data_IF_082067843569
#
_entry.id   IF_082067843569
#
_cell.length_a   1.000
_cell.length_b   1.000
_cell.length_c   1.000
_cell.angle_alpha   90.00
_cell.angle_beta   90.00
_cell.angle_gamma   90.00
#
_symmetry.space_group_name_H-M   'P 1'
#
loop_
_entity.id
_entity.type
_entity.pdbx_description
1 polymer ?
#
# COMPACT_ATOMS: atom_id res chain seq x y z
N UNK A 1 21.60 -41.96 -10.70
CA UNK A 1 21.58 -40.50 -11.22
C UNK A 1 21.98 -39.45 -10.19
N UNK A 2 23.25 -39.63 -9.32
CA UNK A 2 23.90 -39.27 -8.39
C UNK A 2 23.39 -37.44 -8.30
N UNK A 3 22.62 -36.98 -7.35
CA UNK A 3 22.16 -35.99 -7.52
C UNK A 3 23.16 -35.34 -6.84
N UNK A 4 24.04 -35.32 -6.02
CA UNK A 4 25.45 -35.01 -5.84
C UNK A 4 26.24 -34.52 -7.01
N UNK A 5 26.65 -35.41 -8.01
CA UNK A 5 26.95 -35.33 -8.58
C UNK A 5 27.30 -34.37 -9.91
N UNK A 6 25.20 -34.36 -10.20
CA UNK A 6 24.95 -33.11 -11.21
C UNK A 6 24.59 -31.77 -10.55
N UNK A 7 24.82 -31.65 -9.07
CA UNK A 7 25.02 -30.32 -8.66
C UNK A 7 26.34 -29.74 -8.47
N UNK A 8 27.10 -31.36 -8.25
CA UNK A 8 28.74 -30.41 -8.64
C UNK A 8 29.04 -29.80 -9.48
N UNK A 9 28.41 -30.64 -10.84
CA UNK A 9 29.02 -30.57 -12.27
C UNK A 9 27.87 -29.21 -13.22
N UNK A 10 27.18 -29.04 -12.61
CA UNK A 10 26.26 -27.97 -12.79
C UNK A 10 27.23 -26.50 -12.14
N UNK A 11 27.60 -26.58 -10.49
CA UNK A 11 28.31 -25.83 -10.29
C UNK A 11 29.70 -25.18 -11.30
N UNK A 12 30.27 -26.54 -11.44
CA UNK A 12 31.58 -26.32 -12.54
C UNK A 12 30.99 -25.33 -13.73
N UNK A 13 29.81 -25.79 -14.04
CA UNK A 13 29.21 -25.18 -15.75
C UNK A 13 29.21 -23.66 -15.37
N UNK A 14 28.18 -23.08 -13.92
CA UNK A 14 28.32 -22.25 -13.69
C UNK A 14 29.74 -21.28 -13.49
N UNK A 15 30.51 -21.80 -13.11
CA UNK A 15 31.44 -21.10 -12.74
C UNK A 15 32.64 -20.81 -14.36
N UNK A 16 32.36 -22.20 -14.96
CA UNK A 16 32.63 -21.77 -16.78
C UNK A 16 32.11 -20.57 -17.38
N UNK A 17 30.45 -20.82 -17.07
CA UNK A 17 29.45 -19.64 -18.00
C UNK A 17 29.91 -18.47 -17.11
N UNK A 18 29.76 -17.98 -15.78
CA UNK A 18 30.44 -16.38 -15.36
C UNK A 18 32.20 -16.40 -15.81
N UNK A 19 33.09 -17.21 -15.63
CA UNK A 19 33.93 -17.04 -16.27
C UNK A 19 34.55 -16.43 -18.15
N UNK A 20 33.54 -16.97 -18.67
CA UNK A 20 33.44 -17.08 -19.90
C UNK A 20 32.85 -15.55 -20.25
N UNK A 21 31.92 -15.15 -19.51
CA UNK A 21 31.06 -13.84 -19.63
C UNK A 21 31.33 -12.40 -19.69
N UNK A 22 32.47 -12.34 -19.20
CA UNK A 22 33.76 -11.49 -18.98
C UNK A 22 32.89 -10.31 -18.47
N UNK A 23 33.30 -8.93 -18.29
CA UNK A 23 32.82 -7.87 -17.43
C UNK A 23 31.70 -7.74 -17.63
N UNK A 24 30.66 -7.88 -18.24
CA UNK A 24 29.27 -7.37 -18.38
C UNK A 24 28.40 -8.53 -17.22
N UNK A 25 28.82 -9.65 -17.10
CA UNK A 25 28.45 -10.77 -16.42
C UNK A 25 28.54 -10.20 -14.73
N UNK A 26 29.90 -9.99 -14.33
CA UNK A 26 30.33 -9.39 -13.18
C UNK A 26 29.63 -8.05 -12.76
N UNK A 27 29.05 -6.78 -13.36
CA UNK A 27 28.21 -6.35 -13.20
C UNK A 27 26.82 -6.22 -13.43
N UNK A 28 26.37 -7.35 -14.07
CA UNK A 28 25.13 -7.62 -13.95
C UNK A 28 24.25 -8.38 -12.43
N UNK A 29 25.73 -9.31 -11.89
CA UNK A 29 25.65 -10.09 -10.83
C UNK A 29 25.84 -8.94 -9.48
N UNK A 30 26.70 -7.89 -9.76
CA UNK A 30 26.55 -7.10 -8.61
C UNK A 30 25.11 -6.11 -8.57
N UNK A 31 24.96 -5.65 -9.39
CA UNK A 31 23.88 -5.35 -9.98
C UNK A 31 22.65 -5.92 -9.39
N UNK A 32 22.82 -7.68 -9.97
CA UNK A 32 21.13 -8.37 -9.04
C UNK A 32 21.25 -8.60 -7.67
N UNK A 33 22.42 -8.38 -7.06
CA UNK A 33 23.07 -8.87 -5.75
C UNK A 33 22.37 -7.34 -4.63
N UNK A 34 22.61 -6.36 -5.26
CA UNK A 34 22.35 -4.78 -4.56
C UNK A 34 20.72 -4.95 -4.73
N UNK A 35 20.00 -5.59 -5.92
CA UNK A 35 18.45 -5.39 -6.05
C UNK A 35 18.29 -6.46 -5.11
N UNK A 36 18.58 -7.66 -4.41
CA UNK A 36 18.03 -8.61 -3.82
C UNK A 36 18.05 -8.00 -2.43
N UNK A 37 19.13 -7.70 -2.14
CA UNK A 37 19.44 -6.54 -0.81
C UNK A 37 18.75 -5.86 -0.43
N UNK A 38 18.40 -4.76 -2.01
CA UNK A 38 16.89 -3.45 -1.17
C UNK A 38 15.62 -4.88 -1.26
N UNK A 39 15.85 -5.39 -2.25
CA UNK A 39 14.45 -6.23 -1.77
C UNK A 39 14.29 -6.72 -0.29
N UNK A 40 15.31 -7.50 0.12
CA UNK A 40 14.93 -8.25 1.33
C UNK A 40 14.86 -7.48 2.64
N UNK A 41 15.77 -5.96 2.30
CA UNK A 41 15.15 -5.41 2.85
C UNK A 41 14.46 -4.15 3.39
N UNK A 42 13.40 -4.26 2.08
CA UNK A 42 12.40 -3.82 1.90
C UNK A 42 11.04 -4.66 2.84
N UNK A 43 11.19 -6.52 2.20
CA UNK A 43 10.26 -7.16 2.50
C UNK A 43 10.37 -6.76 4.35
N UNK A 44 11.88 -6.95 4.67
CA UNK A 44 11.82 -6.98 6.38
C UNK A 44 11.11 -5.72 7.06
N UNK A 45 10.92 -4.49 6.50
CA UNK A 45 10.61 -3.20 6.95
C UNK A 45 8.69 -3.08 7.12
N UNK A 46 8.40 -3.74 5.41
CA UNK A 46 6.75 -4.04 5.32
C UNK A 46 6.42 -4.81 6.30
N UNK A 47 7.12 -5.70 6.72
CA UNK A 47 6.60 -7.24 7.49
C UNK A 47 6.43 -6.62 8.65
N UNK A 48 7.86 -5.91 9.22
CA UNK A 48 7.33 -5.55 10.31
C UNK A 48 6.50 -4.17 10.72
N UNK A 49 5.98 -3.23 9.69
CA UNK A 49 5.38 -2.26 9.59
C UNK A 49 3.89 -2.52 9.27
N UNK A 50 3.11 -3.75 8.89
CA UNK A 50 2.45 -4.61 8.68
C UNK A 50 1.86 -5.83 9.83
N UNK A 51 2.82 -5.54 11.08
CA UNK A 51 2.56 -6.51 12.55
C UNK A 51 0.77 -6.06 13.04
N UNK A 52 0.31 -5.18 12.73
CA UNK A 52 -0.75 -4.77 13.22
C UNK A 52 -2.23 -4.31 12.50
N UNK A 53 -3.20 -4.89 12.62
CA UNK A 53 -4.16 -4.87 11.77
C UNK A 53 -4.48 -3.18 12.30
N UNK A 54 -5.39 -2.96 11.00
CA UNK A 54 -6.32 -1.41 11.54
C UNK A 54 -7.51 -1.81 12.34
N UNK A 55 -8.14 -2.50 11.98
CA UNK A 55 -9.33 -3.04 12.74
C UNK A 55 -8.80 -3.40 14.51
N UNK A 56 -7.95 -4.05 14.88
CA UNK A 56 -7.00 -4.21 15.94
C UNK A 56 -6.81 -3.00 16.69
N UNK A 57 -6.20 -1.91 15.53
CA UNK A 57 -5.83 -0.74 16.30
C UNK A 57 -6.71 0.18 16.51
N UNK A 58 -8.10 0.14 15.56
CA UNK A 58 -9.31 0.78 15.63
C UNK A 58 -10.10 0.76 17.00
N UNK A 59 -10.36 -0.58 16.68
CA UNK A 59 -10.97 -1.42 18.51
C UNK A 59 -10.18 -0.97 19.60
N UNK A 60 -8.72 -1.02 19.77
CA UNK A 60 -8.21 -0.16 20.86
C UNK A 60 -8.17 0.97 21.17
N UNK A 61 -8.18 1.97 20.17
CA UNK A 61 -8.63 3.44 20.11
C UNK A 61 -9.90 3.40 20.39
N UNK A 62 -10.86 2.72 20.40
CA UNK A 62 -12.72 3.57 20.20
C UNK A 62 -12.42 2.71 21.64
N UNK A 63 -12.20 2.15 22.13
CA UNK A 63 -12.42 1.32 23.61
C UNK A 63 -11.67 2.49 24.45
N UNK A 64 -10.51 3.03 24.00
CA UNK A 64 -9.60 3.84 24.65
C UNK A 64 -10.50 5.34 24.90
N UNK A 65 -11.15 5.74 23.97
CA UNK A 65 -11.68 6.79 23.68
C UNK A 65 -12.49 6.82 25.04
N UNK A 66 -13.58 5.58 24.75
CA UNK A 66 -14.44 5.44 25.50
C UNK A 66 -14.33 5.61 26.98
N UNK A 67 -13.14 4.70 27.04
CA UNK A 67 -13.36 4.75 29.05
C UNK A 67 -12.45 6.61 29.21
N UNK A 68 -11.25 6.41 28.69
CA UNK A 68 -10.60 7.82 29.39
C UNK A 68 -10.55 9.20 27.90
N UNK A 69 -10.83 8.77 26.99
CA UNK A 69 -10.76 9.85 26.32
C UNK A 69 -9.75 9.78 25.38
N UNK A 70 -9.48 11.39 24.62
CA UNK A 70 -8.30 10.99 23.61
C UNK A 70 -6.72 10.90 24.12
N UNK A 71 -6.65 11.06 25.13
CA UNK A 71 -4.92 10.95 25.81
C UNK A 71 -4.99 9.27 26.58
N UNK A 72 -5.88 8.61 26.59
CA UNK A 72 -5.95 7.09 26.77
C UNK A 72 -5.91 6.25 25.34
N UNK A 73 -6.63 7.27 24.57
CA UNK A 73 -6.21 6.52 23.43
C UNK A 73 -4.99 7.23 22.68
N UNK A 74 -4.30 7.94 23.06
CA UNK A 74 -2.80 8.19 22.57
C UNK A 74 -2.05 7.21 23.22
N UNK A 75 -2.13 7.09 24.33
CA UNK A 75 -1.20 5.96 25.06
C UNK A 75 -1.00 4.95 24.36
N UNK A 76 -2.79 4.49 24.05
CA UNK A 76 -2.61 3.12 23.77
C UNK A 76 -1.90 2.65 22.46
N UNK A 77 -1.94 3.91 21.15
CA UNK A 77 -1.76 3.91 20.08
C UNK A 77 -0.02 4.05 20.38
N UNK A 78 0.71 4.69 21.09
CA UNK A 78 1.60 4.78 21.19
C UNK A 78 2.56 3.88 21.30
N UNK A 79 2.22 2.66 21.77
CA UNK A 79 2.95 1.02 21.29
C UNK A 79 3.18 0.82 20.34
N UNK A 80 2.60 0.87 19.52
CA UNK A 80 2.47 0.80 18.08
C UNK A 80 3.44 1.88 17.04
N UNK A 81 4.28 0.53 16.49
CA UNK A 81 5.39 1.52 15.61
C UNK A 81 5.00 1.56 14.21
N UNK A 82 3.61 1.40 13.81
CA UNK A 82 3.17 1.51 12.03
C UNK A 82 2.83 2.34 11.43
N UNK A 83 2.69 3.01 10.75
CA UNK A 83 2.32 3.95 9.83
C UNK A 83 0.81 4.71 9.94
N UNK A 84 -0.26 3.67 10.22
CA UNK A 84 -1.41 4.03 10.64
C UNK A 84 -1.22 4.15 11.91
N UNK A 85 -0.56 3.98 13.05
CA UNK A 85 -0.28 4.28 14.26
C UNK A 85 -0.19 5.59 14.52
N UNK A 86 0.89 6.16 13.97
CA UNK A 86 1.39 7.83 13.82
C UNK A 86 0.02 8.66 13.04
N UNK A 87 -0.51 7.89 12.22
CA UNK A 87 -1.62 8.90 11.59
C UNK A 87 -2.47 8.90 12.26
N UNK A 88 -3.27 7.74 13.12
CA UNK A 88 -3.58 8.24 14.37
C UNK A 88 -3.24 8.80 15.18
N UNK A 89 -2.22 9.12 15.88
CA UNK A 89 -1.73 9.33 16.97
C UNK A 89 -1.97 11.38 16.69
N UNK A 90 -1.14 11.47 15.63
CA UNK A 90 -1.48 12.74 14.88
C UNK A 90 -2.65 13.07 15.36
N UNK A 91 -4.17 12.53 14.69
CA UNK A 91 -5.28 12.93 14.72
C UNK A 91 -6.13 12.84 15.98
N UNK A 92 -5.52 12.34 17.07
CA UNK A 92 -5.87 12.18 17.94
C UNK A 92 -5.19 13.52 19.16
N UNK A 93 -4.29 13.62 18.69
CA UNK A 93 -3.22 14.79 19.54
C UNK A 93 -4.03 16.30 19.13
N UNK A 94 -4.79 16.61 17.83
CA UNK A 94 -5.56 17.78 17.72
C UNK A 94 -7.18 18.16 17.75
N UNK A 95 -7.16 16.55 18.33
CA UNK A 95 -9.03 16.44 18.51
C UNK A 95 -9.95 17.67 19.31
N UNK A 96 -9.30 19.13 19.50
CA UNK A 96 -9.95 20.64 19.74
C UNK A 96 -9.83 21.19 18.89
N UNK A 97 -8.71 21.05 17.70
CA UNK A 97 -9.00 21.67 16.34
C UNK A 97 -10.07 21.72 15.37
N UNK A 98 -10.20 22.70 14.23
CA UNK A 98 -11.07 22.53 13.45
C UNK A 98 -10.62 21.59 12.37
N UNK A 99 -11.96 20.99 11.96
CA UNK A 99 -12.06 19.76 10.97
C UNK A 99 -10.97 19.67 9.46
N UNK A 100 -10.37 21.03 9.22
CA UNK A 100 -9.96 21.56 7.89
C UNK A 100 -8.08 20.50 8.58
N UNK A 101 -7.90 21.11 9.43
CA UNK A 101 -6.55 21.20 10.21
C UNK A 101 -6.37 20.51 10.42
N UNK A 102 -7.05 19.05 10.95
CA UNK A 102 -6.64 17.87 11.34
C UNK A 102 -6.77 16.89 9.78
N UNK A 103 -7.38 16.91 8.89
CA UNK A 103 -7.63 16.32 7.86
C UNK A 103 -5.99 17.18 7.31
N UNK A 104 -5.76 18.20 7.04
CA UNK A 104 -4.32 18.56 6.65
C UNK A 104 -3.17 17.88 6.95
N UNK A 105 -3.45 17.72 8.15
CA UNK A 105 -1.76 17.25 9.57
C UNK A 105 -2.04 15.55 9.08
N UNK A 106 -3.29 15.26 9.15
CA UNK A 106 -3.12 13.66 8.84
C UNK A 106 -2.91 13.37 7.41
N UNK A 107 -2.81 14.53 6.25
CA UNK A 107 -2.50 14.10 4.74
C UNK A 107 -0.57 14.58 4.94
N UNK A 108 -0.28 15.24 5.82
CA UNK A 108 0.84 15.88 5.53
C UNK A 108 1.92 14.31 6.31
N UNK A 109 1.45 13.85 7.23
CA UNK A 109 2.10 12.33 7.35
C UNK A 109 1.77 11.56 6.97
N UNK A 110 0.69 11.34 5.93
CA UNK A 110 0.23 10.77 5.25
C UNK A 110 1.25 10.55 4.12
N UNK A 111 1.35 11.14 3.54
CA UNK A 111 2.36 11.47 2.25
C UNK A 111 3.77 10.80 2.92
N UNK A 112 4.20 11.76 4.20
CA UNK A 112 5.53 11.19 5.15
C UNK A 112 5.93 9.65 4.80
N UNK A 113 5.01 9.30 5.42
CA UNK A 113 4.80 7.61 5.37
C UNK A 113 4.94 6.96 4.23
N UNK A 114 3.49 7.00 3.19
CA UNK A 114 4.20 6.67 1.76
C UNK A 114 5.40 7.03 1.45
N UNK A 115 6.27 8.21 1.15
CA UNK A 115 7.48 8.42 1.05
C UNK A 115 8.54 7.21 1.21
N UNK A 116 8.04 7.64 2.29
CA UNK A 116 9.36 5.68 3.39
C UNK A 116 8.32 4.38 2.92
N UNK A 117 7.97 4.25 3.09
CA UNK A 117 7.51 3.20 1.93
C UNK A 117 7.64 2.50 0.61
N UNK A 118 7.68 4.01 0.02
CA UNK A 118 7.87 3.79 -1.85
C UNK A 118 9.10 3.79 -1.74
N UNK A 119 10.25 4.30 -0.81
CA UNK A 119 11.87 4.64 -0.76
C UNK A 119 12.87 3.15 -1.58
N UNK A 120 13.06 3.29 -2.38
CA UNK A 120 13.64 2.17 -2.59
C UNK A 120 13.37 1.40 -3.75
N UNK A 121 12.03 1.38 -3.99
CA UNK A 121 11.19 0.78 -4.76
C UNK A 121 11.07 1.03 -6.32
N UNK A 122 11.33 2.19 -6.36
CA UNK A 122 11.68 2.80 -7.92
C UNK A 122 12.93 2.30 -8.39
N UNK A 123 13.97 2.23 -7.48
CA UNK A 123 15.49 1.58 -7.71
C UNK A 123 15.43 0.51 -8.51
N UNK A 124 14.70 -0.32 -7.37
CA UNK A 124 14.61 -1.96 -7.65
C UNK A 124 13.53 -2.15 -9.02
N UNK A 125 12.55 -1.36 -9.33
CA UNK A 125 12.00 -1.51 -10.92
C UNK A 125 13.15 -1.06 -12.06
N UNK A 126 13.94 0.01 -11.97
CA UNK A 126 14.92 0.16 -12.59
C UNK A 126 15.89 -0.96 -12.99
N UNK A 127 16.33 -1.51 -11.80
CA UNK A 127 17.02 -2.61 -11.64
C UNK A 127 16.59 -3.70 -12.67
N UNK A 128 15.27 -3.85 -12.64
CA UNK A 128 14.75 -4.94 -12.99
C UNK A 128 14.42 -4.47 -14.79
N UNK A 129 14.07 -3.94 -14.95
CA UNK A 129 13.94 -3.13 -16.60
C UNK A 129 15.55 -2.99 -17.34
N UNK A 130 16.14 -2.50 -16.69
CA UNK A 130 17.61 -2.01 -16.81
C UNK A 130 18.23 -3.76 -17.18
N UNK A 131 18.41 -4.12 -16.53
CA UNK A 131 19.34 -5.65 -16.45
C UNK A 131 19.25 -6.47 -17.78
N UNK A 132 18.01 -6.39 -18.71
CA UNK A 132 18.01 -7.43 -19.66
C UNK A 132 18.50 -6.44 -20.65
N UNK A 133 18.14 -5.23 -21.17
CA UNK A 133 19.48 -4.16 -21.61
C UNK A 133 20.47 -4.25 -21.82
N UNK A 134 21.21 -4.33 -20.23
CA UNK A 134 22.35 -4.53 -20.10
C UNK A 134 23.42 -5.94 -20.93
N UNK A 135 22.70 -6.62 -20.64
CA UNK A 135 22.11 -8.22 -20.83
C UNK A 135 22.46 -8.13 -23.12
N UNK A 136 21.45 -7.48 -23.47
CA UNK A 136 21.74 -7.23 -24.80
C UNK A 136 22.38 -6.33 -25.37
N UNK A 137 22.99 -5.43 -24.41
CA UNK A 137 24.67 -4.73 -25.21
C UNK A 137 25.59 -5.93 -25.00
N UNK A 138 25.41 -6.45 -23.67
CA UNK A 138 26.91 -7.57 -23.90
C UNK A 138 26.24 -8.30 -25.36
N UNK A 139 25.40 -8.74 -25.99
CA UNK A 139 25.48 -9.20 -27.40
C UNK A 139 25.98 -8.44 -27.96
N UNK A 140 25.51 -7.43 -28.27
CA UNK A 140 25.81 -6.59 -29.16
C UNK A 140 27.60 -6.46 -29.08
N UNK A 141 28.23 -6.52 -27.85
CA UNK A 141 29.64 -6.14 -28.10
C UNK A 141 30.36 -7.33 -28.50
N UNK A 142 29.69 -8.70 -27.49
CA UNK A 142 30.24 -10.44 -28.10
C UNK A 142 30.17 -10.36 -29.69
N UNK A 143 28.90 -10.08 -30.52
CA UNK A 143 28.84 -10.26 -31.75
C UNK A 143 29.87 -9.14 -32.29
N UNK A 144 29.98 -7.81 -32.22
CA UNK A 144 30.60 -7.11 -32.37
C UNK A 144 32.72 -7.58 -32.32
N UNK A 145 32.98 -8.06 -31.40
CA UNK A 145 34.22 -8.79 -30.91
C UNK A 145 34.24 -10.31 -32.25
N UNK A 146 33.36 -10.85 -32.15
CA UNK A 146 33.32 -11.78 -33.23
C UNK A 146 33.27 -11.41 -34.87
N UNK A 147 32.38 -10.37 -35.27
CA UNK A 147 32.96 -10.06 -36.29
C UNK A 147 34.07 -8.78 -36.69
N UNK A 148 34.74 -8.30 -35.91
CA UNK A 148 35.73 -7.84 -35.88
C UNK A 148 37.33 -8.97 -35.87
N UNK A 149 37.10 -10.13 -34.93
CA UNK A 149 37.92 -11.02 -35.92
C UNK A 149 38.13 -11.55 -36.79
N UNK A 150 36.58 -12.00 -37.41
CA UNK A 150 36.41 -12.18 -38.72
C UNK A 150 37.26 -11.73 -39.46
N UNK A 151 37.53 -10.40 -39.68
CA UNK A 151 37.95 -9.50 -40.48
C UNK A 151 39.26 -9.24 -40.67
N UNK A 152 40.17 -9.88 -39.93
CA UNK A 152 41.53 -10.16 -39.29
C UNK A 152 41.95 -11.47 -39.72
N UNK A 153 41.67 -12.73 -38.77
CA UNK A 153 41.47 -14.26 -38.99
C UNK A 153 40.27 -15.05 -39.11
N UNK A 154 40.38 -15.91 -39.86
CA UNK A 154 39.58 -16.62 -40.14
C UNK A 154 39.08 -17.65 -39.05
N UNK A 155 39.67 -17.98 -38.07
CA UNK A 155 39.85 -18.60 -37.26
C UNK A 155 38.50 -19.01 -35.83
N UNK A 156 37.34 -20.40 -36.43
CA UNK A 156 36.19 -20.28 -36.11
C UNK A 156 35.66 -20.82 -34.61
N UNK A 157 37.17 -20.75 -34.02
CA UNK A 157 37.08 -20.92 -32.06
C UNK A 157 37.02 -19.99 -31.51
N UNK A 158 37.46 -18.48 -32.22
CA UNK A 158 37.70 -17.31 -31.90
C UNK A 158 35.55 -16.50 -31.67
N UNK A 159 35.37 -16.99 -33.08
CA UNK A 159 33.93 -16.70 -33.59
C UNK A 159 32.63 -17.51 -32.41
N UNK A 160 33.48 -18.41 -32.50
CA UNK A 160 32.43 -19.56 -31.71
C UNK A 160 32.29 -19.15 -30.23
N UNK A 161 33.65 -18.33 -29.48
CA UNK A 161 33.54 -17.46 -28.14
C UNK A 161 32.72 -16.66 -27.66
N UNK A 162 32.98 -15.22 -29.10
CA UNK A 162 32.39 -14.29 -29.05
C UNK A 162 30.78 -14.58 -29.08
N UNK A 163 30.08 -15.38 -29.93
CA UNK A 163 28.34 -16.33 -29.85
C UNK A 163 28.09 -16.40 -28.51
N UNK A 164 28.94 -17.04 -27.76
CA UNK A 164 28.91 -17.80 -26.29
C UNK A 164 29.56 -16.67 -25.61
N UNK A 165 29.62 -15.88 -25.24
CA UNK A 165 29.51 -14.97 -24.50
C UNK A 165 28.22 -13.66 -24.79
N UNK A 166 27.82 -13.47 -25.77
CA UNK A 166 26.40 -12.75 -26.36
C UNK A 166 25.21 -13.54 -25.71
N UNK A 167 25.05 -15.20 -25.59
CA UNK A 167 24.05 -15.93 -24.83
C UNK A 167 24.43 -15.86 -23.41
N UNK A 168 25.56 -15.78 -23.37
CA UNK A 168 25.16 -15.99 -21.79
C UNK A 168 25.02 -14.55 -21.09
N UNK A 169 25.56 -13.19 -21.38
CA UNK A 169 24.82 -12.06 -20.83
C UNK A 169 23.56 -11.73 -21.04
N UNK A 170 23.34 -12.74 -22.17
CA UNK A 170 21.56 -12.44 -22.18
C UNK A 170 21.22 -13.27 -20.56
N UNK A 171 21.49 -14.15 -20.88
CA UNK A 171 20.93 -15.16 -19.76
C UNK A 171 21.08 -14.74 -18.37
N UNK A 172 21.63 -14.52 -18.10
CA UNK A 172 22.22 -13.70 -16.89
C UNK A 172 21.42 -12.19 -16.66
N UNK A 173 21.34 -11.34 -17.54
CA UNK A 173 20.48 -10.36 -17.80
C UNK A 173 18.58 -10.53 -16.94
N UNK A 174 18.82 -11.62 -17.99
CA UNK A 174 17.38 -11.81 -17.61
C UNK A 174 16.92 -12.75 -16.57
N UNK A 175 17.65 -13.25 -15.99
CA UNK A 175 17.94 -13.93 -14.83
C UNK A 175 17.59 -13.38 -13.60
N UNK A 176 18.69 -12.22 -13.86
CA UNK A 176 18.07 -10.89 -12.51
C UNK A 176 16.70 -10.66 -12.71
N UNK A 177 16.32 -9.99 -14.03
CA UNK A 177 14.86 -9.54 -13.87
C UNK A 177 14.06 -10.60 -13.36
N UNK A 178 13.73 -11.93 -13.92
CA UNK A 178 13.32 -12.69 -13.50
C UNK A 178 13.13 -12.82 -12.13
N UNK A 179 14.55 -13.21 -11.19
CA UNK A 179 14.24 -13.35 -10.28
C UNK A 179 13.97 -12.03 -9.06
N UNK A 180 13.94 -10.93 -9.33
CA UNK A 180 13.96 -9.77 -8.98
C UNK A 180 12.43 -9.31 -9.21
N UNK A 181 11.33 -9.72 -10.38
CA UNK A 181 10.16 -8.72 -11.03
C UNK A 181 9.37 -9.69 -9.75
N UNK A 182 9.28 -10.89 -9.04
CA UNK A 182 8.27 -11.31 -8.42
C UNK A 182 8.31 -10.54 -7.18
N UNK A 183 9.37 -10.42 -6.67
CA UNK A 183 9.84 -10.02 -5.12
C UNK A 183 9.14 -8.48 -5.23
N UNK A 184 9.63 -7.85 -6.24
CA UNK A 184 9.22 -6.11 -6.71
C UNK A 184 7.73 -6.41 -6.61
N UNK A 185 6.81 -7.34 -7.35
CA UNK A 185 5.48 -7.45 -7.02
C UNK A 185 4.47 -7.33 -5.95
N UNK A 186 5.28 -8.34 -4.78
CA UNK A 186 5.73 -9.03 -3.79
C UNK A 186 4.76 -7.50 -2.55
N UNK A 187 6.36 -6.81 -2.93
CA UNK A 187 6.33 -5.42 -2.14
C UNK A 187 5.64 -4.58 -2.41
N UNK A 188 5.16 -4.33 -3.46
CA UNK A 188 4.21 -3.21 -4.25
C UNK A 188 2.86 -3.76 -3.51
N UNK A 189 2.16 -5.10 -3.89
CA UNK A 189 0.96 -5.10 -3.21
C UNK A 189 0.80 -5.00 -1.30
N UNK A 190 1.85 -5.46 -1.35
CA UNK A 190 2.06 -4.83 0.60
C UNK A 190 1.64 -3.77 0.56
N UNK A 191 2.49 -2.48 0.08
CA UNK A 191 2.41 -1.59 0.11
C UNK A 191 0.90 -0.36 -0.18
N UNK A 192 0.50 -1.49 -1.15
CA UNK A 192 -0.88 -0.81 -2.03
C UNK A 192 -1.54 -1.67 -0.45
N UNK A 193 -1.92 -2.30 -0.15
CA UNK A 193 -3.06 -2.83 1.12
C UNK A 193 -2.66 -1.90 2.37
N UNK A 194 -1.20 -2.04 2.77
CA UNK A 194 -1.33 -0.22 3.64
C UNK A 194 -2.00 1.28 3.97
N UNK A 195 -1.71 1.44 2.17
CA UNK A 195 -1.88 2.64 1.54
C UNK A 195 -3.60 2.68 1.84
N UNK A 196 -4.95 1.26 1.46
CA UNK A 196 -5.58 1.10 1.39
C UNK A 196 -6.02 1.17 2.45
N UNK A 197 -5.42 0.74 3.77
CA UNK A 197 -5.86 0.78 5.32
C UNK A 197 -5.89 2.28 5.77
N UNK A 198 -4.84 2.62 5.61
CA UNK A 198 -4.62 4.38 5.86
C UNK A 198 -5.65 5.31 5.18
N UNK A 199 -5.87 4.56 3.69
CA UNK A 199 -7.31 5.64 3.09
C UNK A 199 -8.53 5.29 4.28
N UNK A 200 -9.18 4.49 4.78
CA UNK A 200 -9.72 3.54 5.31
C UNK A 200 -10.00 4.42 6.55
N UNK A 201 -8.61 4.33 7.15
CA UNK A 201 -8.75 5.49 8.23
C UNK A 201 -9.12 6.56 7.94
N UNK A 202 -8.46 7.81 7.28
CA UNK A 202 -8.57 8.99 7.16
C UNK A 202 -10.49 9.13 7.08
N UNK A 203 -11.20 7.93 6.02
CA UNK A 203 -12.24 8.07 6.15
C UNK A 203 -12.96 7.91 7.05
N UNK A 204 -12.39 7.12 8.16
CA UNK A 204 -13.51 6.68 9.68
C UNK A 204 -12.64 8.10 10.83
N UNK A 205 -11.54 8.70 10.39
CA UNK A 205 -11.21 9.55 11.69
C UNK A 205 -12.07 10.63 11.36
N UNK A 206 -13.13 10.74 10.05
CA UNK A 206 -14.43 11.70 10.36
C UNK A 206 -15.32 11.49 11.63
N UNK A 207 -14.24 11.67 12.70
CA UNK A 207 -14.77 10.96 14.28
C UNK A 207 -16.22 11.68 14.88
N UNK A 208 -15.94 13.39 13.96
CA UNK A 208 -17.05 13.81 14.73
C UNK A 208 -18.43 13.64 14.67
N UNK A 209 -19.07 13.57 13.50
CA UNK A 209 -20.06 13.12 13.43
C UNK A 209 -20.30 12.48 12.22
N UNK A 210 -20.97 10.73 12.49
CA UNK A 210 -21.79 10.44 11.34
C UNK A 210 -22.97 11.28 10.43
N UNK A 211 -23.09 11.35 9.09
CA UNK A 211 -23.52 12.50 8.48
C UNK A 211 -24.70 11.17 8.05
N UNK A 212 -26.08 11.15 7.92
CA UNK A 212 -27.07 10.67 7.46
C UNK A 212 -28.20 12.07 7.16
N UNK A 213 -28.51 11.47 5.57
CA UNK A 213 -29.43 11.68 4.86
C UNK A 213 -31.08 11.29 4.62
N UNK A 214 -31.72 11.94 4.92
CA UNK A 214 -33.74 10.98 5.26
C UNK A 214 -33.86 12.23 4.40
N UNK A 215 -35.12 11.29 3.63
CA UNK A 215 -36.13 11.83 2.93
C UNK A 215 -37.55 11.67 4.05
N UNK A 216 -38.10 12.59 4.38
CA UNK A 216 -39.18 12.42 5.42
C UNK A 216 -40.56 12.81 4.28
N UNK A 217 -41.53 12.22 4.34
CA UNK A 217 -42.79 12.49 3.81
C UNK A 217 -44.14 13.80 4.37
N UNK A 218 -44.00 13.01 5.38
CA UNK A 218 -44.82 14.03 6.44
C UNK A 218 -44.45 14.20 7.86
N UNK A 219 -44.97 15.36 8.59
CA UNK A 219 -44.68 15.70 9.87
C UNK A 219 -43.05 16.25 10.12
N UNK A 220 -42.32 16.89 8.97
CA UNK A 220 -41.26 16.95 9.72
C UNK A 220 -40.73 17.49 10.72
N UNK A 221 -41.49 18.56 10.95
CA UNK A 221 -41.17 19.31 12.39
C UNK A 221 -41.04 18.67 13.59
N UNK A 222 -41.88 17.47 13.38
CA UNK A 222 -42.19 16.43 15.18
C UNK A 222 -40.99 15.28 14.79
N UNK A 223 -40.49 14.89 13.63
CA UNK A 223 -40.00 14.76 13.55
C UNK A 223 -37.85 14.80 13.76
N UNK A 224 -37.94 16.18 13.15
CA UNK A 224 -36.87 16.87 14.04
C UNK A 224 -36.74 17.16 15.41
N UNK A 225 -37.73 17.27 15.73
CA UNK A 225 -38.06 17.35 17.41
C UNK A 225 -37.41 15.95 18.14
N UNK A 226 -37.87 15.15 18.07
CA UNK A 226 -38.18 13.62 18.48
C UNK A 226 -36.63 13.24 18.06
N UNK A 227 -35.76 13.46 17.32
CA UNK A 227 -34.34 13.46 16.63
C UNK A 227 -33.91 14.54 17.62
N UNK A 228 -34.20 15.58 17.61
CA UNK A 228 -33.20 16.17 18.89
C UNK A 228 -33.41 15.59 19.84
N UNK A 229 -34.22 15.56 20.40
CA UNK A 229 -34.31 15.19 22.19
C UNK A 229 -33.99 13.54 22.19
N UNK A 230 -33.36 12.67 21.25
CA UNK A 230 -32.71 11.33 21.21
C UNK A 230 -31.19 11.24 21.24
N UNK A 231 -30.83 10.80 22.60
CA UNK A 231 -29.24 10.44 23.21
C UNK A 231 -28.96 9.73 22.39
N UNK A 232 -27.59 10.36 21.16
CA UNK A 232 -26.74 10.22 20.43
C UNK A 232 -26.58 11.14 19.02
N UNK A 233 -27.90 12.09 19.05
CA UNK A 233 -28.20 12.49 17.74
C UNK A 233 -27.38 14.10 18.18
N UNK A 234 -26.36 14.74 17.54
CA UNK A 234 -25.45 15.95 17.83
C UNK A 234 -26.55 17.09 16.85
N UNK A 235 -26.92 16.98 15.66
CA UNK A 235 -27.63 18.21 15.76
C UNK A 235 -28.30 17.52 14.06
N UNK A 236 -29.64 18.42 13.95
CA UNK A 236 -30.55 18.14 12.52
C UNK A 236 -30.57 19.54 12.08
N UNK A 237 -30.85 19.39 10.66
CA UNK A 237 -30.62 20.37 9.58
C UNK A 237 -31.59 19.73 8.61
N UNK A 238 -33.08 21.08 8.21
CA UNK A 238 -33.50 20.56 7.05
C UNK A 238 -32.73 20.93 5.68
N UNK A 239 -32.90 20.47 5.15
CA UNK A 239 -31.86 20.97 3.54
C UNK A 239 -32.66 20.92 2.39
N UNK A 240 -32.64 21.45 1.45
CA UNK A 240 -33.55 21.80 -0.14
C UNK A 240 -32.68 21.02 -0.93
N UNK A 241 -32.50 19.23 -1.22
CA UNK A 241 -31.84 18.61 -1.97
C UNK A 241 -33.18 17.74 -2.55
N UNK A 242 -32.43 17.43 -4.34
CA UNK A 242 -33.54 17.12 -4.63
C UNK A 242 -34.06 15.41 -3.93
N UNK A 243 -33.38 15.02 -3.05
CA UNK A 243 -33.26 13.30 -2.60
C UNK A 243 -33.35 13.47 -1.13
N UNK A 244 -33.19 14.39 -0.71
CA UNK A 244 -33.31 14.35 0.83
C UNK A 244 -33.99 15.79 1.81
N UNK A 245 -34.28 15.78 2.82
CA UNK A 245 -35.10 16.99 2.74
C UNK A 245 -34.23 17.30 4.40
N UNK A 246 -33.57 16.18 5.15
CA UNK A 246 -33.12 16.26 6.01
C UNK A 246 -31.43 15.54 6.12
N UNK A 247 -30.80 16.39 7.08
CA UNK A 247 -29.59 15.97 7.27
C UNK A 247 -28.99 15.79 8.96
N UNK A 248 -28.68 14.64 9.61
CA UNK A 248 -28.69 14.54 10.30
C UNK A 248 -27.02 14.17 10.98
N UNK A 249 -26.77 14.63 12.13
CA UNK A 249 -25.33 14.50 12.79
C UNK A 249 -25.57 13.26 14.03
N UNK A 250 -24.61 12.21 14.12
CA UNK A 250 -25.01 11.29 14.55
C UNK A 250 -23.70 11.05 15.16
N UNK A 251 -23.78 10.68 16.93
CA UNK A 251 -22.39 10.23 17.27
C UNK A 251 -22.18 8.80 16.67
N UNK A 252 -20.29 8.49 16.61
CA UNK A 252 -20.35 6.90 16.16
C UNK A 252 -20.57 6.40 17.00
N UNK A 253 -21.52 6.02 17.73
CA UNK A 253 -21.60 5.04 18.46
C UNK A 253 -23.42 4.85 18.66
N UNK A 254 -24.29 5.23 17.44
CA UNK A 254 -25.55 5.36 17.22
C UNK A 254 -26.08 4.43 16.07
N UNK A 255 -26.61 3.21 16.43
CA UNK A 255 -26.73 2.43 15.36
C UNK A 255 -28.15 3.07 14.74
N UNK A 256 -28.15 2.59 13.40
CA UNK A 256 -28.96 3.03 12.52
C UNK A 256 -30.23 2.26 12.87
N UNK A 257 -30.79 1.16 13.15
CA UNK A 257 -32.02 0.59 13.81
C UNK A 257 -32.90 1.08 14.99
N UNK A 258 -31.76 2.39 15.64
CA UNK A 258 -32.73 3.52 16.57
C UNK A 258 -33.05 4.32 15.94
N UNK A 259 -32.19 4.99 14.95
CA UNK A 259 -32.87 5.83 14.29
C UNK A 259 -34.40 6.13 13.48
N UNK A 260 -34.08 4.34 12.62
CA UNK A 260 -35.45 3.82 12.03
C UNK A 260 -36.46 3.56 12.74
N UNK A 261 -36.56 3.48 14.00
CA UNK A 261 -37.56 3.14 15.05
C UNK A 261 -38.01 4.07 15.28
N UNK A 262 -36.68 5.49 15.38
CA UNK A 262 -37.53 7.16 15.96
C UNK A 262 -38.59 7.45 14.51
N UNK A 263 -37.73 7.58 13.73
CA UNK A 263 -38.19 7.84 12.15
C UNK A 263 -39.87 7.28 12.21
N UNK A 264 -40.08 6.09 12.35
CA UNK A 264 -41.47 5.10 12.29
C UNK A 264 -42.18 5.47 13.30
N UNK A 265 -41.90 5.86 14.30
CA UNK A 265 -42.76 6.32 15.52
C UNK A 265 -43.23 7.00 15.24
N UNK A 266 -42.90 8.18 14.65
CA UNK A 266 -43.20 9.37 14.52
C UNK A 266 -43.82 9.45 13.01
N UNK A 267 -43.26 9.25 12.23
CA UNK A 267 -43.75 9.69 10.57
C UNK A 267 -44.75 8.04 10.34
N UNK A 268 -46.12 7.77 10.08
CA UNK A 268 -46.47 6.73 9.93
C UNK A 268 -46.36 6.30 8.55
N UNK A 269 -45.08 6.29 7.72
CA UNK A 269 -44.76 5.87 6.42
C UNK A 269 -43.55 5.25 6.35
N UNK A 270 -43.26 5.11 4.98
CA UNK A 270 -42.07 4.42 4.38
C UNK A 270 -41.35 5.83 4.12
N UNK A 271 -40.07 5.48 5.28
CA UNK A 271 -38.76 6.80 4.72
C UNK A 271 -37.77 5.95 4.16
N UNK A 272 -37.56 6.58 3.14
CA UNK A 272 -36.49 6.45 2.31
C UNK A 272 -35.03 6.96 3.18
N UNK A 273 -34.08 6.08 3.27
CA UNK A 273 -32.73 6.66 3.64
C UNK A 273 -32.21 6.56 2.55
N UNK A 274 -31.63 7.87 2.12
CA UNK A 274 -30.97 7.58 0.54
C UNK A 274 -29.28 7.86 0.28
N UNK A 275 -28.83 8.09 1.71
CA UNK A 275 -27.62 8.33 1.59
C UNK A 275 -26.82 7.86 3.44
N UNK A 276 -26.23 7.11 3.52
CA UNK A 276 -25.76 7.14 5.27
C UNK A 276 -24.40 6.54 5.27
N UNK A 277 -23.21 7.54 5.47
CA UNK A 277 -21.84 6.99 5.39
C UNK A 277 -21.82 5.93 6.90
N UNK A 278 -23.14 5.70 7.17
CA UNK A 278 -22.21 4.14 8.38
C UNK A 278 -22.57 3.12 6.88
N UNK A 279 -23.09 3.41 5.90
CA UNK A 279 -23.24 2.05 4.72
C UNK A 279 -21.58 1.26 4.87
N UNK A 280 -20.90 0.85 5.58
CA UNK A 280 -19.55 -0.19 4.85
C UNK A 280 -19.94 -0.25 3.00
#
# INVERSE_FOLDING_TARGET
MDIIGTILSTGNDFITMFQSGGVIVYLLTIIGLYGLFLAIEKIIYLRRASKVDLSEIMIIVNESMAHGGSLEALRAIGNFKTPISRIISEALKIGYRSKSEVEDNMEQVFIVEMSKMMKGLSTLQTIIEVSPLIGLIGTVIGMWYTFKDLGLNSDMSLMANGIYIAIITTIFGLAVAIILLPLYTHIKSMIEIQLDNIEIAKKMSNWRNAEMKVWIEKDVDEVIEALQESPGIIQVKKIQDEQANLKIYLKPNMLEKGIKTIIREKSDTQNRIVESKLKQ
#
